data_IF_372220796068
#
_entry.id   IF_372220796068
#
_cell.length_a   1.000
_cell.length_b   1.000
_cell.length_c   1.000
_cell.angle_alpha   90.00
_cell.angle_beta   90.00
_cell.angle_gamma   90.00
#
_symmetry.space_group_name_H-M   'P 1'
#
loop_
_entity.id
_entity.type
_entity.pdbx_description
1 polymer ?
#
# COMPACT_ATOMS: atom_id res chain seq x y z
N UNK A 1 -14.34 9.96 0.27
CA UNK A 1 -14.76 9.96 1.17
C UNK A 1 -15.66 10.81 1.91
N UNK A 2 -16.25 10.69 2.81
CA UNK A 2 -17.68 12.25 3.93
C UNK A 2 -16.40 12.45 4.42
N UNK A 3 -16.13 14.28 4.46
CA UNK A 3 -15.19 14.66 5.83
C UNK A 3 -15.65 14.46 7.11
N UNK A 4 -17.07 13.85 7.04
CA UNK A 4 -17.31 13.37 8.49
C UNK A 4 -16.95 12.14 9.22
N UNK A 5 -16.53 11.04 8.47
CA UNK A 5 -15.79 9.83 8.87
C UNK A 5 -14.26 10.19 8.76
N UNK A 6 -13.84 10.63 8.62
CA UNK A 6 -12.13 11.00 8.55
C UNK A 6 -12.24 12.17 9.90
N UNK A 7 -12.84 13.04 10.29
CA UNK A 7 -12.71 13.74 11.34
C UNK A 7 -13.13 12.75 12.61
N UNK A 8 -14.43 11.47 12.63
CA UNK A 8 -14.98 11.14 13.64
C UNK A 8 -13.33 9.79 14.24
N UNK A 9 -12.93 9.44 12.99
CA UNK A 9 -11.26 8.60 13.26
C UNK A 9 -10.63 9.35 13.93
N UNK A 10 -9.96 10.80 13.24
CA UNK A 10 -9.23 11.44 14.01
C UNK A 10 -9.63 11.46 15.79
N UNK A 11 -10.65 12.11 15.81
CA UNK A 11 -10.93 12.59 17.44
C UNK A 11 -10.87 11.23 18.01
N UNK A 12 -11.40 9.97 17.47
CA UNK A 12 -11.56 8.57 18.57
C UNK A 12 -10.11 8.11 18.61
N UNK A 13 -9.22 8.17 17.87
CA UNK A 13 -7.75 8.02 18.02
C UNK A 13 -6.92 9.12 19.18
N UNK A 14 -7.64 10.14 19.64
CA UNK A 14 -6.84 11.18 20.16
C UNK A 14 -7.60 11.03 21.54
N UNK A 15 -8.81 10.58 21.31
CA UNK A 15 -9.05 10.46 22.78
C UNK A 15 -9.18 8.97 24.02
N UNK A 16 -8.93 7.69 22.65
CA UNK A 16 -8.66 6.13 23.07
C UNK A 16 -6.71 6.81 23.89
N UNK A 17 -6.06 7.80 22.62
CA UNK A 17 -4.57 7.75 23.50
C UNK A 17 -4.95 8.46 24.65
N UNK A 18 -5.32 9.74 24.62
CA UNK A 18 -5.74 10.66 26.56
C UNK A 18 -6.13 9.53 27.03
N UNK A 19 -7.02 8.35 26.77
CA UNK A 19 -7.52 7.39 27.90
C UNK A 19 -6.40 6.36 28.35
N UNK A 20 -5.72 5.59 27.38
CA UNK A 20 -4.33 5.51 27.83
C UNK A 20 -3.45 5.75 28.56
N UNK A 21 -3.05 7.10 28.51
CA UNK A 21 -2.12 7.71 28.68
C UNK A 21 -2.79 8.41 30.48
N UNK A 22 -3.85 8.98 30.34
CA UNK A 22 -4.11 9.41 31.69
C UNK A 22 -5.61 8.84 32.72
N UNK A 23 -5.76 7.59 31.82
CA UNK A 23 -7.04 6.62 32.14
C UNK A 23 -8.48 7.05 32.21
N UNK A 24 -8.52 8.78 31.77
CA UNK A 24 -9.58 9.32 30.86
C UNK A 24 -9.25 10.63 30.26
N UNK A 25 -9.89 11.33 29.16
CA UNK A 25 -9.84 12.62 28.37
C UNK A 25 -10.67 13.46 28.97
N UNK A 26 -10.68 14.56 28.49
CA UNK A 26 -11.76 15.72 28.82
C UNK A 26 -12.32 16.38 27.58
N UNK A 27 -13.44 17.20 27.43
CA UNK A 27 -13.65 18.08 25.67
C UNK A 27 -12.52 19.07 25.97
N UNK A 28 -12.25 20.01 27.17
CA UNK A 28 -11.20 20.59 27.16
C UNK A 28 -9.91 20.08 26.36
N UNK A 29 -9.49 19.44 27.28
CA UNK A 29 -8.04 18.35 26.56
C UNK A 29 -8.10 18.09 24.75
N UNK A 30 -9.60 17.33 24.54
CA UNK A 30 -9.77 17.46 23.10
C UNK A 30 -9.43 18.26 22.28
N UNK A 31 -10.11 19.39 22.90
CA UNK A 31 -10.45 21.00 21.99
C UNK A 31 -8.80 21.31 21.68
N UNK A 32 -8.47 21.15 22.71
CA UNK A 32 -6.51 21.87 22.77
C UNK A 32 -5.90 21.39 22.05
N UNK A 33 -5.74 19.82 21.73
CA UNK A 33 -5.11 19.21 21.01
C UNK A 33 -5.42 19.18 20.05
N UNK A 34 -6.58 19.20 19.38
CA UNK A 34 -6.70 19.75 17.89
C UNK A 34 -7.48 20.74 17.17
N UNK A 35 -7.68 22.17 18.48
CA UNK A 35 -7.74 23.42 17.80
C UNK A 35 -9.52 23.49 17.31
N UNK A 36 -10.00 22.18 17.56
CA UNK A 36 -11.48 22.50 17.55
C UNK A 36 -12.22 22.88 18.28
N UNK A 37 -13.05 23.72 18.16
CA UNK A 37 -14.00 24.41 19.26
C UNK A 37 -14.53 23.71 20.63
N UNK A 38 -14.55 23.44 21.77
CA UNK A 38 -15.24 22.65 22.93
C UNK A 38 -16.34 22.20 22.66
N UNK A 39 -17.26 23.00 21.95
CA UNK A 39 -18.98 22.80 21.66
C UNK A 39 -18.71 21.58 20.63
N UNK A 40 -18.02 21.87 19.34
CA UNK A 40 -17.83 20.67 18.25
C UNK A 40 -17.40 19.42 19.22
N UNK A 41 -16.48 19.69 19.86
CA UNK A 41 -15.88 18.35 20.60
C UNK A 41 -16.80 17.94 21.65
N UNK A 42 -17.94 18.53 21.77
CA UNK A 42 -18.93 18.06 23.20
C UNK A 42 -20.03 17.33 22.28
N UNK A 43 -20.45 17.97 20.85
CA UNK A 43 -21.39 17.10 20.23
C UNK A 43 -21.02 15.67 19.72
N UNK A 44 -19.45 15.78 19.45
CA UNK A 44 -18.88 14.43 18.84
C UNK A 44 -18.94 13.18 20.33
N UNK A 45 -18.35 13.84 21.52
CA UNK A 45 -18.51 13.59 22.98
C UNK A 45 -19.68 12.48 22.87
N UNK A 46 -20.77 13.34 22.62
CA UNK A 46 -21.94 13.10 23.12
C UNK A 46 -22.95 11.81 21.81
N UNK A 47 -21.97 12.47 20.99
CA UNK A 47 -23.06 11.00 19.85
C UNK A 47 -22.02 9.57 19.97
N UNK A 48 -20.67 9.79 20.05
CA UNK A 48 -19.82 8.55 20.18
C UNK A 48 -20.16 8.24 21.92
N UNK A 49 -20.76 8.76 22.52
CA UNK A 49 -21.26 8.35 23.99
C UNK A 49 -22.39 7.04 23.68
N UNK A 50 -23.56 8.06 22.64
CA UNK A 50 -25.15 7.31 22.34
C UNK A 50 -24.48 6.20 21.38
N UNK A 51 -23.34 6.04 20.63
CA UNK A 51 -22.67 5.17 19.79
C UNK A 51 -21.94 4.21 20.59
N UNK A 52 -21.64 4.22 22.04
CA UNK A 52 -20.98 3.50 23.00
C UNK A 52 -19.83 3.67 22.32
N UNK A 53 -19.23 3.82 21.81
CA UNK A 53 -17.82 3.90 21.73
C UNK A 53 -17.16 4.98 22.93
N UNK A 54 -17.41 5.63 23.53
CA UNK A 54 -17.11 6.67 24.89
C UNK A 54 -18.18 6.46 26.11
N UNK A 55 -17.46 6.10 26.82
CA UNK A 55 -18.43 5.91 28.52
C UNK A 55 -17.95 7.51 29.12
N UNK A 56 -18.93 8.09 29.74
CA UNK A 56 -18.74 8.77 31.06
C UNK A 56 -17.89 8.36 31.83
N UNK A 57 -17.22 8.77 32.17
CA UNK A 57 -16.45 8.23 33.96
C UNK A 57 -16.59 9.14 34.66
N UNK A 58 -17.21 10.49 35.05
CA UNK A 58 -16.78 11.43 36.17
C UNK A 58 -18.21 12.18 35.18
N UNK A 59 -19.25 12.69 35.68
CA UNK A 59 -19.74 13.67 35.45
C UNK A 59 -19.14 15.24 36.02
N UNK A 60 -19.38 15.81 35.33
CA UNK A 60 -19.07 17.77 35.34
C UNK A 60 -19.17 18.21 36.63
N UNK A 61 -18.26 18.50 37.59
CA UNK A 61 -18.71 19.13 39.00
C UNK A 61 -17.96 20.64 39.20
N UNK A 62 -18.99 21.27 39.19
CA UNK A 62 -18.70 22.71 39.10
C UNK A 62 -17.35 23.26 38.16
N UNK A 63 -16.02 23.32 38.64
CA UNK A 63 -15.03 23.70 38.41
C UNK A 63 -13.70 22.48 37.50
N UNK A 64 -14.35 21.06 37.88
CA UNK A 64 -14.00 20.05 37.75
C UNK A 64 -14.74 19.77 35.93
N UNK A 65 -13.71 19.27 34.92
CA UNK A 65 -14.67 19.19 33.71
C UNK A 65 -15.07 17.67 33.63
N UNK A 66 -15.79 17.55 32.92
CA UNK A 66 -16.28 16.10 32.81
C UNK A 66 -15.58 14.98 31.89
N UNK A 67 -14.88 13.86 32.92
CA UNK A 67 -14.12 12.99 32.13
C UNK A 67 -14.90 11.87 31.49
N UNK A 68 -14.16 11.54 30.20
CA UNK A 68 -14.85 10.44 29.70
C UNK A 68 -13.44 9.10 29.59
N UNK A 69 -13.78 7.91 29.33
CA UNK A 69 -13.27 7.10 28.73
C UNK A 69 -13.42 6.30 27.20
N UNK A 70 -12.87 5.99 26.46
CA UNK A 70 -12.74 5.39 24.72
C UNK A 70 -13.04 3.83 25.80
N UNK A 71 -14.20 3.07 25.59
CA UNK A 71 -15.16 2.06 25.84
C UNK A 71 -13.81 0.60 25.07
N UNK A 72 -13.01 1.19 24.39
CA UNK A 72 -12.07 -0.08 23.89
C UNK A 72 -10.48 0.28 23.90
N UNK A 73 -9.94 0.18 24.68
CA UNK A 73 -8.46 0.60 24.16
C UNK A 73 -7.63 -0.34 22.93
N UNK A 74 -8.46 -1.49 22.60
CA UNK A 74 -8.31 -2.10 20.95
C UNK A 74 -8.57 -0.81 20.29
N UNK A 75 -7.48 -1.03 19.03
CA UNK A 75 -7.04 -0.12 18.15
C UNK A 75 -8.35 -0.06 17.34
N UNK A 76 -8.92 1.07 16.82
CA UNK A 76 -9.64 0.97 15.84
C UNK A 76 -10.32 0.11 14.21
N UNK A 77 -8.62 -0.22 14.16
CA UNK A 77 -8.66 -0.90 13.04
C UNK A 77 -7.28 -1.83 13.46
N UNK A 78 -7.29 -2.92 13.09
CA UNK A 78 -5.61 -3.60 12.77
C UNK A 78 -4.99 -3.26 11.35
N UNK A 79 -6.04 -2.77 10.37
CA UNK A 79 -5.58 -1.62 9.48
C UNK A 79 -5.66 -1.08 9.65
N UNK A 80 -3.96 -0.25 8.57
CA UNK A 80 -4.25 0.89 8.58
C UNK A 80 -4.86 1.69 7.25
N UNK A 81 -4.61 0.80 5.98
CA UNK A 81 -4.97 1.27 4.83
C UNK A 81 -5.47 -0.67 4.10
N UNK A 82 -6.10 -0.02 3.41
CA UNK A 82 -6.67 -1.35 2.65
C UNK A 82 -7.38 -1.15 1.25
N UNK A 83 -6.87 -1.41 0.79
CA UNK A 83 -6.68 -0.79 -1.19
C UNK A 83 -7.13 -1.84 -2.13
N UNK A 84 -7.06 -1.87 -3.25
CA UNK A 84 -6.59 -2.38 -4.00
C UNK A 84 -6.71 -2.48 -5.76
N UNK A 85 -5.71 -2.37 -6.30
CA UNK A 85 -5.22 -2.41 -7.48
C UNK A 85 -5.84 -3.67 -8.80
N UNK A 86 -5.71 -3.09 -10.19
CA UNK A 86 -6.63 -4.36 -10.87
C UNK A 86 -5.66 -4.05 -12.01
N UNK A 87 -5.07 -5.04 -12.80
CA UNK A 87 -4.28 -5.32 -14.23
C UNK A 87 -5.13 -6.88 -15.21
N UNK A 88 -5.99 -6.51 -15.97
CA UNK A 88 -6.62 -7.31 -16.81
C UNK A 88 -7.40 -8.12 -15.94
N UNK A 89 -7.63 -8.90 -15.87
CA UNK A 89 -8.42 -10.28 -14.65
C UNK A 89 -7.65 -11.01 -13.49
N UNK A 90 -6.71 -9.85 -13.12
CA UNK A 90 -6.02 -10.23 -11.94
C UNK A 90 -6.30 -9.00 -11.14
N UNK A 91 -6.09 -8.89 -9.93
CA UNK A 91 -5.97 -7.85 -8.71
C UNK A 91 -5.08 -8.16 -8.05
N UNK A 92 -4.40 -7.01 -7.31
CA UNK A 92 -3.46 -7.07 -5.91
C UNK A 92 -4.41 -6.14 -4.66
N UNK A 93 -4.74 -7.14 -3.64
CA UNK A 93 -5.29 -6.45 -2.31
C UNK A 93 -4.21 -5.99 -1.53
N UNK A 94 -4.09 -4.58 -1.02
CA UNK A 94 -2.68 -4.22 -0.04
C UNK A 94 -3.69 -4.32 1.42
N UNK A 95 -2.91 -5.05 2.42
CA UNK A 95 -3.54 -4.32 3.55
C UNK A 95 -2.24 -3.79 4.36
N UNK A 96 -1.67 -2.25 4.65
CA UNK A 96 -0.88 -2.05 5.38
C UNK A 96 -1.45 -2.59 6.96
N UNK A 97 -1.03 -3.45 7.59
CA UNK A 97 -1.30 -3.54 8.93
C UNK A 97 -0.51 -2.79 9.80
N UNK A 98 -1.02 -2.08 10.99
CA UNK A 98 -0.38 -1.20 12.05
C UNK A 98 0.67 -2.13 12.44
N UNK A 99 0.78 -3.38 12.66
CA UNK A 99 2.32 -4.15 13.16
C UNK A 99 2.42 -5.49 12.45
N UNK A 100 3.89 -5.67 12.27
CA UNK A 100 4.62 -6.64 11.48
C UNK A 100 4.10 -7.72 11.95
N UNK A 101 3.95 -7.98 12.94
CA UNK A 101 3.11 -9.13 13.52
C UNK A 101 1.28 -9.72 13.12
N UNK A 102 0.73 -8.74 13.28
CA UNK A 102 -0.68 -8.63 12.38
C UNK A 102 -0.61 -9.30 10.96
N UNK A 103 0.29 -8.32 10.05
CA UNK A 103 0.87 -9.00 8.95
C UNK A 103 1.25 -10.58 8.78
N UNK A 104 1.97 -10.78 9.51
CA UNK A 104 2.64 -12.01 9.49
C UNK A 104 1.58 -13.02 9.79
N UNK A 105 0.71 -12.79 10.94
CA UNK A 105 -0.32 -13.30 11.20
C UNK A 105 -1.26 -13.70 9.60
N UNK A 106 -1.66 -12.35 9.29
CA UNK A 106 -2.35 -12.29 7.80
C UNK A 106 -2.24 -13.18 6.50
N UNK A 107 -0.73 -12.99 6.37
CA UNK A 107 0.27 -13.74 5.46
C UNK A 107 0.12 -15.11 5.78
N UNK A 108 0.51 -15.61 7.35
CA UNK A 108 0.04 -17.13 7.62
C UNK A 108 -1.20 -17.45 7.04
N UNK A 109 -2.00 -17.32 7.26
CA UNK A 109 -3.50 -17.49 6.91
C UNK A 109 -3.92 -17.64 5.92
N UNK A 110 -3.62 -16.41 4.80
CA UNK A 110 -4.02 -16.44 3.93
C UNK A 110 -3.59 -16.95 2.85
N UNK A 111 -2.23 -17.56 2.86
CA UNK A 111 -1.11 -18.03 2.03
C UNK A 111 -1.85 -19.55 2.27
N UNK A 112 -2.06 -20.32 3.70
CA UNK A 112 -2.92 -21.27 3.75
C UNK A 112 -4.34 -21.98 3.43
N UNK A 113 -5.03 -20.70 3.33
CA UNK A 113 -6.05 -20.12 2.58
C UNK A 113 -6.22 -21.04 1.31
N UNK A 114 -5.21 -20.83 0.78
CA UNK A 114 -6.19 -20.39 -1.12
C UNK A 114 -7.00 -19.86 -1.46
N UNK A 115 -7.88 -20.40 -1.91
CA UNK A 115 -9.25 -20.11 -2.76
C UNK A 115 -9.01 -18.78 -3.84
N UNK A 116 -9.70 -17.76 -3.68
CA UNK A 116 -9.47 -16.60 -4.98
C UNK A 116 -7.66 -16.22 -5.29
N UNK A 117 -6.53 -16.23 -4.01
CA UNK A 117 -5.54 -15.66 -3.83
C UNK A 117 -4.19 -16.84 -4.57
N UNK A 118 -3.87 -16.48 -4.93
CA UNK A 118 -2.78 -16.86 -5.95
C UNK A 118 -1.43 -16.78 -5.20
N UNK A 119 -1.22 -15.91 -4.73
CA UNK A 119 0.17 -15.68 -4.25
C UNK A 119 0.06 -14.52 -3.10
N UNK A 120 0.79 -14.57 -1.89
CA UNK A 120 0.82 -13.49 -0.90
C UNK A 120 1.77 -13.74 -0.13
N UNK A 121 2.54 -12.52 0.13
CA UNK A 121 3.83 -11.97 0.39
C UNK A 121 3.58 -10.46 1.15
N UNK A 122 4.54 -10.78 1.72
CA UNK A 122 4.83 -9.24 3.14
C UNK A 122 6.08 -8.63 2.47
N UNK A 123 5.70 -7.36 2.61
CA UNK A 123 7.02 -6.19 2.93
C UNK A 123 6.72 -5.16 4.01
N UNK A 124 7.37 -5.61 5.14
CA UNK A 124 7.58 -5.49 6.62
C UNK A 124 5.95 -5.25 7.08
N UNK A 125 5.15 -4.22 7.40
CA UNK A 125 3.58 -4.08 7.94
C UNK A 125 2.76 -4.23 6.16
N UNK A 126 3.26 -3.91 4.67
CA UNK A 126 2.60 -4.33 4.10
C UNK A 126 1.85 -5.62 3.22
N UNK A 127 0.82 -6.06 3.16
CA UNK A 127 0.46 -7.30 2.90
C UNK A 127 0.46 -7.12 1.41
N UNK A 128 0.46 -8.15 0.40
CA UNK A 128 0.17 -7.86 -1.00
C UNK A 128 -0.09 -9.56 -1.26
N UNK A 129 -1.19 -9.32 -1.64
CA UNK A 129 -2.12 -10.82 -1.87
C UNK A 129 -2.41 -10.47 -3.49
N UNK A 130 -1.90 -11.28 -4.22
CA UNK A 130 -2.61 -11.71 -5.71
C UNK A 130 -3.57 -12.72 -5.69
N UNK A 131 -4.70 -12.04 -6.80
CA UNK A 131 -5.36 -13.17 -6.80
C UNK A 131 -6.56 -12.66 -8.24
N UNK A 132 -7.41 -13.58 -8.60
CA UNK A 132 -8.35 -13.63 -9.95
C UNK A 132 -9.02 -13.27 -9.26
N UNK A 133 -10.26 -12.35 -10.25
CA UNK A 133 -11.52 -12.94 -10.43
C UNK A 133 -12.53 -13.47 -10.57
N UNK A 134 -13.05 -13.94 -9.55
CA UNK A 134 -13.84 -15.24 -9.09
C UNK A 134 -14.26 -15.62 -8.10
N UNK A 135 -14.47 -16.72 -7.92
CA UNK A 135 -14.90 -17.48 -6.58
C UNK A 135 -14.43 -18.68 -6.20
N UNK A 136 -13.61 -19.06 -5.42
CA UNK A 136 -13.02 -20.37 -5.35
C UNK A 136 -13.43 -20.98 -3.57
N UNK A 137 -14.02 -21.73 -3.39
CA UNK A 137 -14.19 -21.83 -1.84
C UNK A 137 -12.96 -22.45 -1.28
N UNK A 138 -12.75 -21.70 0.93
CA UNK A 138 -12.16 -21.93 1.05
C UNK A 138 -12.42 -22.73 1.92
N UNK A 139 -11.73 -23.24 2.54
CA UNK A 139 -11.86 -23.93 4.30
C UNK A 139 -11.36 -23.21 5.37
N UNK A 140 -12.04 -22.69 6.27
CA UNK A 140 -11.79 -21.99 6.95
C UNK A 140 -12.14 -23.22 8.37
N UNK A 141 -11.27 -22.74 9.54
CA UNK A 141 -11.36 -23.20 11.08
C UNK A 141 -10.21 -22.64 12.00
N UNK A 142 -10.60 -23.24 13.24
CA UNK A 142 -9.20 -23.56 13.72
C UNK A 142 -8.11 -24.12 13.28
N UNK A 143 -7.07 -24.06 14.29
CA UNK A 143 -5.96 -24.99 13.76
C UNK A 143 -5.85 -26.61 14.06
N UNK A 144 -5.61 -26.98 12.71
CA UNK A 144 -4.71 -26.73 11.95
C UNK A 144 -5.23 -26.36 10.48
N UNK A 145 -6.59 -25.78 10.71
CA UNK A 145 -7.33 -25.16 9.80
C UNK A 145 -6.87 -23.37 9.41
N UNK A 146 -6.79 -22.86 8.31
CA UNK A 146 -6.70 -21.40 7.93
C UNK A 146 -7.76 -20.58 8.68
N UNK A 147 -7.23 -19.18 9.67
CA UNK A 147 -8.38 -18.71 10.41
C UNK A 147 -8.96 -17.75 9.21
N UNK A 148 -8.68 -17.52 8.10
CA UNK A 148 -8.99 -16.43 7.40
C UNK A 148 -8.71 -17.05 5.65
N UNK A 149 -9.68 -16.73 4.93
CA UNK A 149 -9.17 -16.70 3.80
C UNK A 149 -10.45 -15.71 2.35
N UNK A 150 -9.74 -15.65 1.47
CA UNK A 150 -10.79 -14.41 0.68
C UNK A 150 -11.35 -16.11 -0.49
N UNK A 151 -12.47 -15.93 -0.33
CA UNK A 151 -13.71 -16.64 -1.21
C UNK A 151 -13.74 -16.61 -2.41
N UNK A 152 -13.66 -15.22 -2.72
CA UNK A 152 -13.97 -14.24 -3.94
C UNK A 152 -13.63 -13.03 -4.22
N UNK A 153 -13.32 -12.60 -5.79
CA UNK A 153 -13.29 -11.27 -5.54
C UNK A 153 -14.06 -10.80 -6.78
N UNK A 154 -14.56 -9.85 -7.00
CA UNK A 154 -15.33 -9.71 -7.74
C UNK A 154 -15.06 -7.87 -8.48
N UNK A 155 -15.22 -7.36 -9.59
CA UNK A 155 -15.40 -6.25 -10.14
C UNK A 155 -16.30 -6.10 -10.92
N UNK A 156 -17.17 -4.95 -9.80
CA UNK A 156 -18.34 -4.18 -10.31
C UNK A 156 -18.47 -2.61 -9.76
N UNK A 157 -18.63 -2.18 -11.13
CA UNK A 157 -18.94 -0.37 -10.46
C UNK A 157 -17.95 0.41 -10.69
N UNK A 158 -16.52 -0.58 -11.01
CA UNK A 158 -15.00 0.32 -10.63
C UNK A 158 -14.79 0.32 -9.00
N UNK A 159 -15.62 -0.44 -8.48
CA UNK A 159 -14.97 -0.83 -7.26
C UNK A 159 -14.50 -2.57 -7.14
N UNK A 160 -13.66 -2.79 -6.54
CA UNK A 160 -13.08 -4.58 -5.81
C UNK A 160 -14.26 -4.91 -4.56
N UNK A 161 -14.78 -5.82 -4.75
CA UNK A 161 -15.51 -6.36 -3.57
C UNK A 161 -15.04 -7.91 -3.41
N UNK A 162 -14.35 -8.00 -2.18
CA UNK A 162 -13.54 -8.76 -1.58
C UNK A 162 -14.43 -9.86 -0.25
N UNK A 163 -14.90 -11.30 -1.00
CA UNK A 163 -15.69 -11.97 -0.22
C UNK A 163 -14.56 -12.86 0.93
N UNK A 164 -14.72 -12.36 1.99
CA UNK A 164 -13.49 -13.11 3.26
C UNK A 164 -14.53 -13.67 3.92
N UNK A 165 -14.12 -14.97 3.94
CA UNK A 165 -14.49 -16.11 5.46
C UNK A 165 -13.12 -16.00 6.65
N UNK A 166 -13.95 -16.25 7.81
CA UNK A 166 -12.40 -16.07 8.69
C UNK A 166 -13.47 -16.58 10.35
N UNK A 167 -12.44 -16.94 11.44
CA UNK A 167 -12.85 -17.35 12.66
C UNK A 167 -12.04 -16.71 13.93
N UNK A 168 -12.24 -16.29 15.14
CA UNK A 168 -11.46 -15.93 15.94
C UNK A 168 -10.95 -14.48 15.49
N UNK A 169 -9.75 -14.73 15.91
CA UNK A 169 -9.21 -13.18 16.09
C UNK A 169 -9.82 -12.39 14.46
N UNK A 170 -9.38 -12.87 13.18
CA UNK A 170 -9.79 -12.66 12.06
C UNK A 170 -11.20 -12.11 12.14
N UNK A 171 -11.96 -12.85 12.64
CA UNK A 171 -13.16 -12.33 12.50
C UNK A 171 -13.52 -11.52 13.41
N UNK A 172 -12.76 -10.96 14.46
CA UNK A 172 -13.17 -9.50 15.23
C UNK A 172 -12.29 -8.47 14.11
N UNK A 173 -11.27 -8.62 13.30
CA UNK A 173 -10.75 -7.67 12.16
C UNK A 173 -11.95 -7.00 11.10
N UNK A 174 -12.64 -8.02 10.32
CA UNK A 174 -13.74 -8.78 9.86
C UNK A 174 -14.82 -7.83 9.85
N UNK A 175 -15.17 -7.43 11.19
CA UNK A 175 -15.90 -6.54 11.76
C UNK A 175 -15.87 -4.71 11.14
N UNK A 176 -16.50 -3.58 11.97
CA UNK A 176 -16.38 -2.15 12.13
C UNK A 176 -15.39 -2.43 11.72
N UNK A 177 -14.09 -2.43 12.05
CA UNK A 177 -12.79 -2.39 12.10
C UNK A 177 -12.37 -2.12 10.46
N UNK A 178 -12.47 -3.15 9.81
CA UNK A 178 -11.99 -2.74 8.44
C UNK A 178 -12.39 -1.65 7.86
N UNK A 179 -13.97 -1.20 8.25
CA UNK A 179 -14.29 -0.09 7.98
C UNK A 179 -13.82 1.39 8.36
N UNK A 180 -12.59 0.98 9.22
CA UNK A 180 -12.34 2.40 9.59
C UNK A 180 -10.58 2.05 8.92
N UNK A 181 -10.58 1.12 8.29
CA UNK A 181 -9.24 1.34 7.28
C UNK A 181 -9.18 2.46 5.89
N UNK A 182 -8.15 2.95 5.63
CA UNK A 182 -8.27 4.15 4.61
C UNK A 182 -8.33 3.12 3.36
N UNK A 183 -9.22 3.43 2.42
CA UNK A 183 -9.09 2.94 1.38
C UNK A 183 -10.46 1.81 1.03
N UNK A 184 -10.83 1.56 1.98
CA UNK A 184 -12.34 0.55 2.27
C UNK A 184 -13.47 1.76 1.83
N UNK A 185 -14.30 1.32 1.50
CA UNK A 185 -15.60 2.43 0.99
C UNK A 185 -16.44 1.31 1.53
N UNK A 186 -16.55 0.41 1.55
CA UNK A 186 -18.05 -0.43 2.70
C UNK A 186 -17.21 -1.67 3.32
N UNK A 187 -17.76 -2.46 3.89
CA UNK A 187 -18.24 -3.45 4.56
C UNK A 187 -19.32 -4.10 5.47
N UNK A 188 -19.81 -5.24 5.04
CA UNK A 188 -20.47 -6.22 5.71
C UNK A 188 -20.50 -7.12 6.10
N UNK A 189 -20.94 -7.91 6.84
CA UNK A 189 -20.78 -9.13 8.14
C UNK A 189 -22.23 -9.54 8.13
N UNK A 190 -21.84 -11.08 8.01
CA UNK A 190 -22.97 -12.04 8.63
C UNK A 190 -22.18 -12.87 9.40
N UNK A 191 -22.95 -13.29 10.46
CA UNK A 191 -22.24 -13.94 11.56
C UNK A 191 -23.33 -15.13 11.97
N UNK A 192 -22.34 -16.35 11.79
CA UNK A 192 -23.21 -17.13 11.87
C UNK A 192 -22.24 -18.58 13.11
N UNK A 193 -22.56 -18.41 13.82
CA UNK A 193 -22.07 -19.18 15.28
C UNK A 193 -20.36 -18.71 15.02
N UNK A 194 -19.60 -19.31 15.29
CA UNK A 194 -18.33 -18.89 15.38
C UNK A 194 -17.51 -18.21 13.92
N UNK A 195 -18.24 -18.66 13.11
CA UNK A 195 -18.05 -18.14 11.58
C UNK A 195 -18.22 -17.13 10.93
N UNK A 196 -17.46 -15.93 10.55
CA UNK A 196 -18.44 -14.64 10.04
C UNK A 196 -17.49 -15.03 8.55
N UNK A 197 -18.72 -14.65 8.00
CA UNK A 197 -18.40 -14.28 6.50
C UNK A 197 -18.93 -12.73 6.21
N UNK A 198 -17.97 -11.93 5.58
CA UNK A 198 -18.28 -10.16 5.29
C UNK A 198 -17.51 -10.07 3.58
N UNK A 199 -18.18 -8.68 3.26
CA UNK A 199 -17.52 -8.37 2.01
C UNK A 199 -16.63 -6.92 2.67
N UNK A 200 -15.68 -6.82 1.78
CA UNK A 200 -15.11 -5.83 2.00
C UNK A 200 -14.94 -4.98 0.58
N UNK A 201 -15.25 -3.22 0.45
CA UNK A 201 -15.18 -3.06 -0.71
C UNK A 201 -14.09 -1.91 -0.74
N UNK A 202 -13.25 -2.27 -1.82
CA UNK A 202 -12.27 -1.12 -2.05
C UNK A 202 -12.45 -0.47 -3.68
N UNK A 203 -12.01 0.71 -3.80
CA UNK A 203 -11.79 1.37 -5.27
C UNK A 203 -10.83 0.24 -6.12
N UNK A 204 -11.44 -0.11 -7.46
CA UNK A 204 -10.60 -0.50 -8.59
C UNK A 204 -9.33 0.69 -9.38
N UNK A 205 -8.45 0.71 -7.97
CA UNK A 205 -7.17 1.57 -8.55
C UNK A 205 -6.62 1.04 -9.91
N UNK A 206 -5.38 1.97 -10.55
CA UNK A 206 -4.53 1.21 -11.13
C UNK A 206 -3.10 1.46 -10.61
N UNK A 207 -2.90 0.62 -10.92
CA UNK A 207 -1.21 0.34 -10.10
C UNK A 207 -0.15 0.99 -11.06
N UNK A 208 0.33 1.56 -10.66
CA UNK A 208 1.47 2.62 -11.18
C UNK A 208 3.08 2.60 -11.21
N UNK A 209 4.25 1.58 -11.50
CA UNK A 209 5.61 1.90 -11.61
C UNK A 209 6.37 3.21 -12.33
N UNK A 210 7.08 3.75 -11.52
CA UNK A 210 7.32 4.98 -11.62
C UNK A 210 9.18 4.10 -11.36
N UNK A 211 10.05 4.09 -12.53
CA UNK A 211 11.15 4.25 -12.79
C UNK A 211 12.23 5.01 -12.92
N UNK A 212 13.53 5.22 -12.31
CA UNK A 212 14.23 6.35 -12.16
C UNK A 212 15.31 5.92 -11.98
N UNK A 213 16.45 6.65 -12.84
CA UNK A 213 17.56 6.22 -13.11
C UNK A 213 18.29 7.48 -13.23
N UNK A 214 19.97 7.81 -13.36
CA UNK A 214 20.97 8.33 -13.75
C UNK A 214 20.85 10.07 -13.34
N UNK A 215 20.28 9.96 -11.88
CA UNK A 215 19.79 11.65 -11.18
C UNK A 215 21.01 12.03 -10.69
N UNK A 216 22.26 10.92 -10.08
CA UNK A 216 22.92 11.58 -9.38
C UNK A 216 24.54 11.68 -10.39
N UNK A 217 25.64 12.48 -9.59
CA UNK A 217 26.86 12.68 -10.26
C UNK A 217 27.69 11.94 -9.55
N UNK A 218 29.34 11.85 -9.87
CA UNK A 218 30.78 11.21 -9.18
C UNK A 218 30.27 12.26 -7.63
N UNK A 219 29.84 13.49 -7.61
CA UNK A 219 29.85 13.96 -6.67
C UNK A 219 28.33 15.17 -5.76
N UNK A 220 27.50 14.68 -6.44
CA UNK A 220 26.44 14.78 -6.17
C UNK A 220 25.12 14.23 -6.30
N UNK A 221 24.31 14.21 -5.11
CA UNK A 221 22.97 13.40 -5.47
C UNK A 221 23.10 11.36 -5.10
N UNK A 222 22.07 11.50 -5.26
CA UNK A 222 21.71 10.08 -5.04
C UNK A 222 20.75 9.26 -5.77
N UNK A 223 20.21 8.55 -6.66
CA UNK A 223 19.26 8.08 -7.30
C UNK A 223 18.32 7.20 -6.20
N UNK A 224 18.48 6.53 -5.31
CA UNK A 224 17.30 6.18 -4.43
C UNK A 224 16.98 7.36 -3.60
N UNK A 225 17.48 8.33 -3.35
CA UNK A 225 17.04 9.51 -2.08
C UNK A 225 16.30 10.25 -2.80
N UNK A 226 16.55 10.33 -4.41
CA UNK A 226 15.24 11.19 -5.32
C UNK A 226 14.23 10.32 -5.25
N UNK A 227 14.47 9.08 -5.76
CA UNK A 227 13.35 8.44 -5.44
C UNK A 227 12.47 8.40 -4.01
N UNK A 228 12.83 8.16 -3.13
CA UNK A 228 11.93 8.25 -1.61
C UNK A 228 11.73 9.79 -2.01
N UNK A 229 12.19 10.81 -2.04
CA UNK A 229 11.71 12.16 -2.14
C UNK A 229 10.71 12.38 -3.01
N UNK A 230 10.61 11.78 -4.50
CA UNK A 230 9.40 11.79 -5.54
C UNK A 230 8.32 11.09 -4.75
N UNK A 231 7.99 9.68 -4.70
CA UNK A 231 7.34 9.32 -3.50
C UNK A 231 7.00 9.84 -2.31
N UNK A 232 7.52 10.73 -1.28
CA UNK A 232 7.21 11.40 -0.83
C UNK A 232 6.35 12.72 -0.89
N UNK A 233 6.38 13.36 -2.04
CA UNK A 233 6.19 14.49 -3.06
C UNK A 233 5.38 13.79 -3.69
N UNK A 234 4.85 12.90 -4.37
CA UNK A 234 3.31 12.22 -5.06
C UNK A 234 2.42 11.30 -3.97
N UNK A 235 3.11 11.25 -2.46
CA UNK A 235 2.01 10.69 -1.77
C UNK A 235 1.36 12.05 -0.59
N UNK A 236 1.70 13.29 -1.12
CA UNK A 236 0.81 14.72 -0.63
C UNK A 236 -0.44 15.27 -1.41
N UNK A 237 -0.43 14.49 -2.91
CA UNK A 237 -1.44 14.56 -3.88
C UNK A 237 -2.70 13.69 -2.94
N UNK A 238 -3.71 13.64 -2.90
CA UNK A 238 -5.20 13.32 -2.85
C UNK A 238 -5.01 12.15 -3.07
N UNK A 239 -5.75 11.24 -2.91
CA UNK A 239 -6.17 9.79 -4.37
C UNK A 239 -5.00 9.15 -4.66
N UNK A 240 -3.40 8.95 -3.70
CA UNK A 240 -2.44 8.65 -3.94
C UNK A 240 -1.76 7.59 -2.86
N UNK A 241 -2.14 6.44 -2.72
CA UNK A 241 -1.42 5.12 -2.23
C UNK A 241 -0.36 5.06 -2.36
N UNK A 242 0.84 4.78 -1.28
CA UNK A 242 1.90 4.53 -1.57
C UNK A 242 2.20 2.45 -1.47
N UNK A 243 2.54 2.24 -2.78
CA UNK A 243 2.96 0.81 -2.14
C UNK A 243 4.22 0.04 -2.15
N UNK A 244 5.47 0.77 -2.53
CA UNK A 244 7.19 0.48 -2.17
C UNK A 244 7.97 1.36 -3.12
N UNK A 245 8.97 1.39 -2.52
CA UNK A 245 10.15 2.04 -3.31
C UNK A 245 11.17 0.68 -3.20
N UNK A 246 11.38 0.21 -4.57
CA UNK A 246 12.64 -0.88 -4.35
C UNK A 246 13.70 0.11 -5.35
N UNK A 247 14.87 -0.79 -4.52
CA UNK A 247 16.49 -0.06 -5.71
C UNK A 247 16.57 -1.68 -6.28
N UNK A 248 17.25 -1.60 -7.46
CA UNK A 248 17.36 -2.99 -8.52
C UNK A 248 19.24 -3.05 -8.85
N UNK A 249 19.64 -3.54 -8.82
CA UNK A 249 21.34 -3.52 -9.49
C UNK A 249 21.52 -4.05 -10.58
N UNK A 250 22.16 -3.01 -11.55
CA UNK A 250 22.04 -3.24 -13.10
C UNK A 250 23.58 -3.90 -13.30
N UNK A 251 24.17 -4.39 -14.12
CA UNK A 251 25.67 -4.87 -14.77
C UNK A 251 26.48 -3.94 -13.54
N UNK A 252 27.10 -4.96 -12.56
CA UNK A 252 28.29 -3.42 -11.95
C UNK A 252 29.85 -3.56 -12.78
N UNK A 253 29.48 -3.99 -14.01
CA UNK A 253 31.65 -3.65 -14.50
C UNK A 253 30.86 -2.75 -15.92
N UNK A 254 29.54 -1.96 -16.30
CA UNK A 254 29.73 -1.07 -16.75
C UNK A 254 30.00 -0.03 -16.42
N UNK A 255 31.55 0.89 -17.50
CA UNK A 255 31.73 2.64 -17.17
C UNK A 255 31.01 3.15 -17.88
N UNK A 256 30.92 4.49 -17.81
CA UNK A 256 31.39 4.94 -16.54
C UNK A 256 29.84 5.09 -15.31
N UNK A 257 30.43 4.43 -14.32
CA UNK A 257 29.15 4.11 -12.94
C UNK A 257 29.51 5.49 -11.66
N UNK A 258 28.14 5.40 -11.18
CA UNK A 258 27.82 6.50 -9.98
C UNK A 258 28.37 5.41 -8.24
N UNK A 259 29.15 4.80 -8.44
CA UNK A 259 29.60 4.02 -7.04
C UNK A 259 28.62 2.40 -6.86
N UNK A 260 27.62 2.16 -7.71
CA UNK A 260 26.94 1.22 -7.80
C UNK A 260 26.07 1.33 -8.80
N UNK A 261 26.17 0.73 -10.12
CA UNK A 261 24.81 1.18 -11.14
C UNK A 261 23.89 0.28 -10.90
N UNK A 262 22.96 1.37 -10.42
CA UNK A 262 21.65 0.77 -9.47
C UNK A 262 20.47 1.99 -9.70
N UNK A 263 19.63 1.20 -10.01
CA UNK A 263 18.14 2.27 -10.18
C UNK A 263 17.16 2.23 -9.36
N UNK A 264 16.23 2.91 -9.40
CA UNK A 264 15.24 2.61 -8.25
C UNK A 264 13.60 3.09 -9.12
N UNK A 265 12.74 2.26 -8.27
CA UNK A 265 11.13 2.40 -8.58
C UNK A 265 10.97 2.48 -7.21
N UNK A 266 9.81 3.11 -7.66
CA UNK A 266 8.36 3.28 -6.77
C UNK A 266 7.05 3.24 -7.50
N UNK A 267 6.36 2.77 -6.35
CA UNK A 267 5.19 1.91 -6.76
C UNK A 267 4.00 2.48 -5.71
N UNK A 268 2.82 3.15 -6.67
CA UNK A 268 1.90 3.49 -6.56
C UNK A 268 0.33 3.52 -6.62
N UNK A 269 -0.40 3.34 -6.32
CA UNK A 269 -1.78 3.03 -6.57
C UNK A 269 -3.07 4.31 -6.47
N UNK A 270 -3.24 4.47 -7.64
CA UNK A 270 -4.41 5.51 -8.17
C UNK A 270 -5.46 5.56 -8.59
N UNK A 271 -6.52 6.44 -8.68
CA UNK A 271 -7.54 5.94 -9.93
C UNK A 271 -7.02 6.79 -11.13
N UNK A 272 -7.66 6.22 -12.10
CA UNK A 272 -7.12 6.06 -13.61
C UNK A 272 -6.54 7.10 -13.82
N UNK A 273 -7.83 8.00 -14.02
CA UNK A 273 -7.83 9.39 -14.23
C UNK A 273 -6.69 10.36 -13.63
N UNK A 274 -6.30 9.88 -12.42
CA UNK A 274 -5.13 10.88 -12.14
C UNK A 274 -3.76 10.26 -13.08
N UNK A 275 -3.55 9.14 -13.68
CA UNK A 275 -2.20 8.55 -14.21
C UNK A 275 -1.49 9.88 -14.90
N UNK A 276 -1.79 10.53 -15.31
CA UNK A 276 -1.49 11.65 -16.08
C UNK A 276 -0.96 12.33 -15.57
N UNK A 277 -1.62 12.81 -14.18
CA UNK A 277 -0.85 14.10 -12.85
C UNK A 277 -0.10 13.19 -12.37
N UNK A 278 -0.05 12.22 -12.05
CA UNK A 278 1.11 11.39 -11.67
C UNK A 278 2.24 11.78 -12.52
N UNK A 279 2.23 11.08 -13.65
CA UNK A 279 3.38 11.63 -14.72
C UNK A 279 4.07 12.61 -14.99
N UNK A 280 2.90 13.64 -15.31
CA UNK A 280 3.28 15.14 -15.35
C UNK A 280 4.53 15.74 -14.03
N UNK A 281 3.84 15.09 -12.56
CA UNK A 281 4.38 15.54 -11.68
C UNK A 281 5.48 14.76 -11.54
N UNK A 282 5.80 13.35 -11.68
CA UNK A 282 7.03 12.65 -11.74
C UNK A 282 8.10 13.65 -12.64
N UNK A 283 8.06 13.57 -13.41
CA UNK A 283 8.50 14.05 -14.95
C UNK A 283 9.21 15.91 -14.26
N UNK A 284 8.20 16.30 -13.92
CA UNK A 284 8.81 17.73 -13.52
C UNK A 284 9.46 18.04 -12.15
N UNK A 285 9.05 16.82 -11.17
CA UNK A 285 9.80 17.29 -9.86
C UNK A 285 11.54 16.10 -10.06
N UNK A 286 11.73 15.39 -11.03
CA UNK A 286 12.69 14.94 -11.23
C UNK A 286 13.53 15.83 -12.12
N UNK A 287 13.36 16.35 -13.13
CA UNK A 287 13.76 17.13 -13.85
C UNK A 287 14.00 18.32 -13.20
N UNK A 288 13.52 18.87 -12.06
CA UNK A 288 14.05 19.77 -11.17
C UNK A 288 15.27 19.83 -10.11
N UNK A 289 15.18 18.35 -9.77
CA UNK A 289 15.63 18.41 -8.39
C UNK A 289 16.98 17.47 -9.14
N UNK A 290 16.82 16.92 -10.07
CA UNK A 290 18.45 15.88 -10.22
C UNK A 290 19.22 16.47 -10.17
N UNK A 291 20.70 16.13 -10.31
CA UNK A 291 21.80 16.97 -10.36
C UNK A 291 22.45 16.52 -12.19
N UNK A 292 22.11 15.20 -12.05
CA UNK A 292 22.39 15.07 -13.65
C UNK A 292 22.03 15.15 -14.69
N UNK A 293 21.82 15.84 -15.90
CA UNK A 293 21.07 16.20 -17.30
C UNK A 293 20.84 14.85 -17.42
N UNK A 294 21.42 14.05 -17.52
CA UNK A 294 21.06 12.38 -17.93
C UNK A 294 20.24 11.77 -17.19
N UNK A 295 19.21 12.13 -16.66
CA UNK A 295 18.33 11.43 -15.21
C UNK A 295 16.83 10.71 -16.52
N UNK A 296 16.56 9.67 -15.97
CA UNK A 296 15.74 9.16 -16.80
C UNK A 296 14.25 8.57 -15.59
N UNK A 297 13.44 8.87 -16.44
CA UNK A 297 12.20 8.34 -15.82
C UNK A 297 11.39 7.48 -16.83
N UNK A 298 11.12 6.13 -16.62
CA UNK A 298 9.83 5.28 -17.36
C UNK A 298 8.70 5.02 -16.16
N UNK A 299 7.35 5.06 -16.70
CA UNK A 299 6.21 5.07 -16.20
C UNK A 299 5.46 4.17 -16.72
N UNK A 300 5.26 3.13 -15.94
CA UNK A 300 3.99 2.01 -16.67
C UNK A 300 2.59 1.41 -15.62
N UNK A 301 1.83 1.84 -16.38
CA UNK A 301 0.30 0.99 -15.49
C UNK A 301 0.41 -0.53 -15.65
N UNK A 302 0.16 -1.34 -14.55
CA UNK A 302 -0.10 -2.86 -14.55
C UNK A 302 1.48 -2.86 -13.26
N UNK A 303 0.85 -4.21 -12.55
CA UNK A 303 1.70 -5.25 -11.63
C UNK A 303 2.66 -6.57 -12.72
N UNK A 304 1.83 -6.85 -13.36
CA UNK A 304 2.23 -7.96 -14.16
C UNK A 304 3.03 -7.67 -14.85
N UNK A 305 4.00 -8.28 -15.28
CA UNK A 305 5.41 -8.16 -15.86
C UNK A 305 5.71 -9.03 -17.26
N UNK A 306 5.51 -8.76 -18.03
CA UNK A 306 5.87 -9.85 -19.82
C UNK A 306 7.06 -10.53 -19.63
N UNK A 307 6.74 -11.57 -20.14
CA UNK A 307 8.82 -12.13 -20.00
C UNK A 307 9.77 -11.45 -21.23
N UNK A 308 9.26 -10.54 -21.98
CA UNK A 308 9.76 -10.31 -23.03
C UNK A 308 10.21 -8.80 -22.48
N UNK A 309 9.32 -8.19 -21.21
CA UNK A 309 9.80 -7.05 -20.51
C UNK A 309 10.68 -7.29 -19.89
N UNK A 310 10.72 -8.60 -18.97
CA UNK A 310 11.35 -9.08 -18.16
C UNK A 310 12.46 -9.21 -18.46
N UNK A 311 12.43 -9.48 -19.71
CA UNK A 311 14.42 -10.11 -20.21
C UNK A 311 14.88 -8.54 -21.11
N UNK A 312 14.29 -7.36 -20.78
CA UNK A 312 15.10 -6.28 -21.25
C UNK A 312 16.08 -6.03 -19.35
N UNK A 313 14.94 -6.23 -18.02
CA UNK A 313 15.57 -6.02 -17.33
C UNK A 313 17.15 -6.77 -16.97
N UNK A 314 17.14 -8.32 -18.05
CA UNK A 314 17.76 -9.15 -17.23
C UNK A 314 19.33 -8.99 -18.59
N UNK A 315 18.72 -8.39 -19.74
CA UNK A 315 19.88 -7.37 -20.88
C UNK A 315 20.57 -6.77 -19.66
N UNK A 316 19.96 -5.94 -18.97
CA UNK A 316 20.22 -4.50 -18.41
C UNK A 316 21.30 -5.26 -17.38
N UNK A 317 21.14 -6.06 -16.92
CA UNK A 317 21.84 -6.77 -15.89
C UNK A 317 23.62 -7.40 -16.56
N UNK A 318 23.53 -8.14 -17.62
CA UNK A 318 24.28 -8.77 -18.37
C UNK A 318 25.44 -7.68 -19.29
N UNK A 319 24.36 -6.76 -20.38
CA UNK A 319 25.01 -5.93 -21.33
C UNK A 319 25.08 -4.58 -21.47
N UNK A 320 25.96 -3.85 -22.08
CA UNK A 320 25.24 -2.74 -22.60
C UNK A 320 23.99 -2.33 -23.69
N UNK A 321 23.03 -2.07 -23.05
CA UNK A 321 21.43 -1.55 -23.73
C UNK A 321 22.16 -0.20 -24.20
N UNK A 322 21.71 -0.31 -25.67
CA UNK A 322 21.53 1.36 -26.65
C UNK A 322 20.13 2.11 -26.19
N UNK A 323 19.93 3.14 -26.46
CA UNK A 323 19.03 4.13 -25.84
C UNK A 323 17.82 3.52 -26.75
N UNK A 324 18.05 3.44 -28.03
CA UNK A 324 17.15 2.70 -29.19
C UNK A 324 16.35 1.46 -28.92
N UNK A 325 16.85 0.25 -28.27
CA UNK A 325 16.57 -0.95 -27.53
C UNK A 325 15.16 -0.47 -26.68
N UNK A 326 15.68 0.51 -25.45
CA UNK A 326 15.00 0.62 -24.61
C UNK A 326 13.54 1.54 -24.99
N UNK A 327 13.81 2.38 -26.11
CA UNK A 327 12.34 3.30 -26.85
C UNK A 327 11.84 2.38 -27.49
N UNK A 328 12.01 1.02 -28.21
CA UNK A 328 11.58 0.16 -28.94
C UNK A 328 10.63 -0.59 -27.58
N UNK A 329 11.92 -1.42 -26.81
CA UNK A 329 10.84 -1.81 -25.64
C UNK A 329 9.54 -1.23 -24.81
N UNK A 330 9.97 -0.27 -24.40
CA UNK A 330 9.26 1.08 -24.24
C UNK A 330 8.02 1.36 -24.94
N UNK A 331 8.08 1.57 -26.21
CA UNK A 331 6.45 1.32 -26.98
C UNK A 331 6.18 0.70 -27.23
N UNK A 332 6.87 -1.01 -27.37
CA UNK A 332 6.21 -2.28 -27.19
C UNK A 332 5.19 -2.49 -26.30
N UNK A 333 5.42 -2.16 -24.58
CA UNK A 333 5.32 -2.12 -23.78
C UNK A 333 4.08 -0.95 -22.95
N UNK A 334 3.98 -0.22 -23.84
CA UNK A 334 3.17 0.84 -23.58
C UNK A 334 4.07 1.96 -21.85
N UNK A 335 5.21 1.82 -22.02
CA UNK A 335 5.90 2.30 -21.05
C UNK A 335 6.41 3.86 -21.61
N UNK A 336 6.06 5.07 -20.83
CA UNK A 336 6.49 5.97 -21.01
C UNK A 336 7.51 6.60 -20.52
N UNK A 337 8.71 7.12 -21.37
CA UNK A 337 10.17 7.11 -21.22
C UNK A 337 10.06 8.97 -21.16
N UNK A 338 10.95 9.49 -20.04
CA UNK A 338 11.39 10.58 -19.99
C UNK A 338 12.40 11.09 -19.72
N UNK A 339 13.41 12.11 -20.01
CA UNK A 339 14.64 11.95 -20.03
C UNK A 339 16.07 12.26 -21.24
N UNK A 340 17.07 11.76 -20.35
CA UNK A 340 18.07 11.53 -21.24
C UNK A 340 18.92 10.00 -20.89
N UNK A 341 19.88 9.61 -21.02
CA UNK A 341 20.09 8.25 -21.04
C UNK A 341 19.69 7.55 -20.02
N UNK A 342 19.41 7.67 -18.87
CA UNK A 342 18.90 7.41 -17.72
C UNK A 342 17.10 6.42 -17.87
N UNK A 343 17.23 6.59 -18.86
CA UNK A 343 15.67 5.79 -19.38
C UNK A 343 15.92 4.83 -19.71
N UNK A 344 16.99 3.70 -19.83
CA UNK A 344 17.59 2.53 -20.06
C UNK A 344 17.72 1.56 -18.69
N UNK A 345 18.03 2.57 -17.71
CA UNK A 345 17.89 1.53 -16.38
C UNK A 345 16.57 1.96 -15.16
N UNK A 346 15.88 3.60 -16.05
CA UNK A 346 14.73 3.58 -15.56
C UNK A 346 13.79 2.61 -15.69
N UNK A 347 13.68 2.25 -17.73
CA UNK A 347 12.71 1.09 -18.22
C UNK A 347 13.03 -0.28 -17.08
N UNK A 348 14.53 -0.36 -16.71
CA UNK A 348 15.02 -1.63 -16.36
C UNK A 348 14.33 -1.93 -14.58
N UNK A 349 13.99 -0.79 -13.83
CA UNK A 349 13.92 -0.89 -12.94
C UNK A 349 12.30 -0.97 -12.66
N UNK A 350 11.63 -0.40 -13.79
CA UNK A 350 9.82 -0.86 -14.30
C UNK A 350 9.91 -2.43 -15.01
N UNK A 351 11.38 -3.03 -15.33
CA UNK A 351 10.99 -4.16 -15.86
C UNK A 351 11.34 -5.44 -14.48
N UNK A 352 12.13 -4.66 -13.66
CA UNK A 352 12.08 -5.64 -12.37
C UNK A 352 11.41 -5.87 -11.26
N UNK A 353 9.94 -4.94 -11.38
CA UNK A 353 9.04 -4.87 -10.55
C UNK A 353 8.42 -6.49 -10.47
N UNK A 354 7.91 -6.44 -8.51
CA UNK A 354 7.61 -8.06 -8.25
C UNK A 354 8.61 -8.95 -8.00
N UNK A 355 9.90 -8.54 -8.10
CA UNK A 355 11.26 -9.46 -7.32
C UNK A 355 11.15 -9.36 -6.23
N UNK A 356 11.98 -10.29 -5.40
CA UNK A 356 12.11 -10.30 -3.98
C UNK A 356 13.21 -9.38 -3.87
N UNK A 357 13.58 -8.66 -2.60
CA UNK A 357 14.73 -7.87 -2.70
C UNK A 357 16.05 -8.47 -3.17
N UNK A 358 16.16 -9.71 -2.23
CA UNK A 358 17.21 -10.65 -2.70
C UNK A 358 17.81 -10.71 -4.31
N UNK A 359 16.95 -10.82 -5.15
CA UNK A 359 16.87 -11.28 -6.28
C UNK A 359 17.22 -9.68 -6.97
N UNK A 360 16.83 -8.30 -6.83
CA UNK A 360 17.03 -7.20 -6.89
C UNK A 360 18.38 -6.38 -6.34
N UNK A 361 18.70 -6.89 -5.61
CA UNK A 361 20.40 -6.58 -4.94
C UNK A 361 21.45 -7.59 -5.32
N UNK A 362 21.13 -8.59 -5.65
CA UNK A 362 22.31 -9.43 -6.38
C UNK A 362 22.13 -9.74 -7.57
N UNK A 363 22.55 -8.67 -8.66
CA UNK A 363 22.70 -8.26 -10.50
C UNK A 363 23.07 -10.02 -10.69
N UNK A 364 23.97 -10.71 -9.95
CA UNK A 364 24.32 -12.19 -10.62
C UNK A 364 22.92 -13.33 -10.49
N UNK A 365 21.64 -12.98 -9.65
CA UNK A 365 20.54 -13.84 -10.01
C UNK A 365 19.54 -13.44 -10.86
N UNK A 366 19.28 -14.61 -11.06
CA UNK A 366 18.61 -14.83 -12.55
C UNK A 366 17.21 -13.90 -12.29
N UNK A 367 16.68 -13.27 -13.40
CA UNK A 367 15.10 -12.24 -13.04
C UNK A 367 14.10 -13.07 -13.74
N UNK A 368 14.66 -14.30 -14.19
CA UNK A 368 13.63 -14.97 -15.27
C UNK A 368 12.97 -16.02 -14.71
N UNK A 369 13.47 -16.57 -13.68
CA UNK A 369 13.03 -17.89 -12.79
C UNK A 369 11.82 -17.07 -12.28
N UNK A 370 10.59 -17.84 -12.37
CA UNK A 370 9.39 -18.29 -11.75
C UNK A 370 10.17 -17.72 -9.99
N UNK A 371 9.89 -16.99 -9.42
CA UNK A 371 10.41 -16.47 -8.07
C UNK A 371 9.11 -17.25 -7.23
N UNK A 372 8.98 -17.93 -7.46
CA UNK A 372 7.47 -18.49 -6.30
C UNK A 372 7.86 -18.31 -4.59
N UNK A 373 7.12 -17.63 -3.99
CA UNK A 373 7.21 -17.18 -2.26
C UNK A 373 7.20 -18.54 -1.95
N UNK A 374 6.61 -19.44 -2.36
CA UNK A 374 6.52 -20.96 -1.25
C UNK A 374 7.59 -21.54 -1.45
N UNK A 375 9.15 -21.08 -1.30
CA UNK A 375 10.02 -21.61 -1.28
C UNK A 375 11.67 -21.02 -0.82
N UNK A 376 10.91 -19.71 0.41
CA UNK A 376 11.78 -19.15 1.03
C UNK A 376 11.70 -19.64 2.22
#
# INVERSE_FOLDING_TARGET
MSRVLERRKQLMRLMRQATLDNGYFTVAGIAEATGIPRSTIQDWVNRLVEEGCVALLEEQRGRHAARYVASSVMPESACRRVFTTIDGEEVEIYHECMSGGCAAFCEFHHARAGGALQSVWRDGTLLRERAHLGRQEVAVGLDPAPAVGIVGVFHEDGCIRQQIRCIGGPAYSLTDMMSFAEGVCGVTVHREGPLVEGEVVTRALAYVAIGIDDTDTATEGATFALALALLQHLTKLDGVMPIGHRVAMLNPHLEPRTAGNSCSCIEVAVEPSMIPRIEEAAVRFVAGEAASPEWGIALREGFGVPRDLRAYGKGAREAVIEREEAEDTARRFGVHLHGGRGVIGALAAVSLIGLPHEVLLDPGMDVCTDWDPEHQ
#
